data_IF_590844858997
#
_entry.id   IF_590844858997
#
_cell.length_a   1.000
_cell.length_b   1.000
_cell.length_c   1.000
_cell.angle_alpha   90.00
_cell.angle_beta   90.00
_cell.angle_gamma   90.00
#
_symmetry.space_group_name_H-M   'P 1'
#
loop_
_entity.id
_entity.type
_entity.pdbx_description
1 polymer ?
#
# COMPACT_ATOMS: atom_id res chain seq x y z
N UNK A 1 -5.15 -26.54 -3.92
CA UNK A 1 -4.26 -25.50 -5.08
C UNK A 1 -4.09 -24.51 -3.87
N UNK A 2 -4.87 -24.27 -2.87
CA UNK A 2 -4.12 -23.01 -1.70
C UNK A 2 -2.93 -23.28 -0.97
N UNK A 3 -3.03 -24.50 -0.71
CA UNK A 3 -1.17 -24.89 -0.04
C UNK A 3 -0.28 -25.23 -0.84
N UNK A 4 -0.05 -25.06 -2.37
CA UNK A 4 1.08 -24.72 -3.02
C UNK A 4 1.10 -23.68 -3.69
N UNK A 5 0.46 -22.60 -3.36
CA UNK A 5 0.19 -20.98 -4.23
C UNK A 5 1.08 -20.33 -2.15
N UNK A 6 0.09 -21.08 -0.96
CA UNK A 6 0.93 -20.56 0.03
C UNK A 6 2.49 -21.05 0.48
N UNK A 7 2.99 -22.45 -0.06
CA UNK A 7 4.54 -22.55 0.35
C UNK A 7 4.96 -21.62 -0.74
N UNK A 8 4.36 -21.73 -2.04
CA UNK A 8 5.25 -20.49 -2.78
C UNK A 8 5.71 -19.07 -2.63
N UNK A 9 4.38 -18.62 -1.94
CA UNK A 9 4.43 -17.62 -1.56
C UNK A 9 5.30 -17.46 -0.05
N UNK A 10 5.61 -18.10 1.06
CA UNK A 10 6.24 -18.31 2.04
C UNK A 10 8.09 -18.54 1.51
N UNK A 11 8.18 -19.32 0.60
CA UNK A 11 9.04 -19.35 0.06
C UNK A 11 9.99 -18.22 -0.55
N UNK A 12 8.94 -17.38 -1.09
CA UNK A 12 9.12 -16.18 -2.21
C UNK A 12 9.34 -14.94 -1.34
N UNK A 13 8.93 -15.27 -0.38
CA UNK A 13 8.74 -13.42 0.94
C UNK A 13 10.17 -13.87 2.05
N UNK A 14 10.46 -15.43 1.56
CA UNK A 14 11.61 -15.66 2.73
C UNK A 14 12.96 -15.53 2.15
N UNK A 15 13.19 -15.66 0.51
CA UNK A 15 14.18 -15.51 -0.45
C UNK A 15 13.96 -13.82 -0.93
N UNK A 16 13.51 -13.12 -0.64
CA UNK A 16 13.29 -12.02 -1.12
C UNK A 16 13.51 -11.10 0.39
N UNK A 17 13.35 -11.77 2.22
CA UNK A 17 13.96 -10.99 2.80
C UNK A 17 15.53 -11.55 3.14
N UNK A 18 15.79 -12.58 3.06
CA UNK A 18 17.11 -13.09 3.46
C UNK A 18 18.00 -12.73 2.38
N UNK A 19 17.44 -12.09 1.15
CA UNK A 19 18.41 -11.92 0.27
C UNK A 19 19.20 -10.25 0.80
N UNK A 20 17.54 -9.65 1.08
CA UNK A 20 17.34 -7.77 1.49
C UNK A 20 18.71 -8.05 2.38
N UNK A 21 18.33 -8.85 3.62
CA UNK A 21 19.23 -8.60 4.73
C UNK A 21 20.57 -8.85 4.75
N UNK A 22 20.85 -9.79 3.86
CA UNK A 22 22.27 -9.83 3.15
C UNK A 22 23.12 -8.44 2.88
N UNK A 23 22.14 -7.95 1.92
CA UNK A 23 23.08 -7.08 1.44
C UNK A 23 23.41 -5.93 2.25
N UNK A 24 23.63 -5.86 3.54
CA UNK A 24 24.53 -5.12 4.43
C UNK A 24 24.15 -3.64 4.49
N UNK A 25 23.92 -2.88 3.03
CA UNK A 25 23.97 -1.93 3.16
C UNK A 25 22.45 -1.22 3.71
N UNK A 26 22.24 -1.33 4.95
CA UNK A 26 20.79 -0.56 5.88
C UNK A 26 20.86 0.91 6.03
N UNK A 27 20.93 1.80 4.87
CA UNK A 27 20.70 3.15 5.47
C UNK A 27 19.77 3.92 4.93
N UNK A 28 18.93 3.52 4.14
CA UNK A 28 17.72 4.34 3.74
C UNK A 28 16.55 3.70 4.65
N UNK A 29 15.61 4.61 4.69
CA UNK A 29 14.40 4.56 4.88
C UNK A 29 13.39 3.92 4.05
N UNK A 30 13.53 3.52 2.76
CA UNK A 30 13.04 2.75 1.90
C UNK A 30 13.43 1.11 1.78
N UNK A 31 14.61 0.87 1.50
CA UNK A 31 15.02 -0.87 2.39
C UNK A 31 14.66 -0.92 3.21
N UNK A 32 14.38 -0.54 4.94
CA UNK A 32 13.49 -0.87 5.82
C UNK A 32 12.50 -0.96 5.56
N UNK A 33 11.79 -0.10 5.10
CA UNK A 33 10.35 -0.01 4.46
C UNK A 33 10.23 -1.84 3.92
N UNK A 34 10.38 -1.96 2.27
CA UNK A 34 10.92 -2.88 1.68
C UNK A 34 10.91 -4.62 3.19
N UNK A 35 12.14 -4.18 3.73
CA UNK A 35 12.60 -5.62 4.71
C UNK A 35 11.26 -5.85 5.50
N UNK A 36 9.89 -4.74 5.59
CA UNK A 36 9.51 -5.02 7.15
C UNK A 36 8.08 -5.40 6.36
N UNK A 37 7.75 -5.19 5.12
CA UNK A 37 6.96 -5.40 4.13
C UNK A 37 7.15 -7.40 3.53
N UNK A 38 8.40 -7.65 3.73
CA UNK A 38 9.00 -9.05 3.40
C UNK A 38 8.54 -10.24 4.75
N UNK A 39 9.27 -9.08 5.57
CA UNK A 39 9.06 -9.94 6.92
C UNK A 39 7.39 -10.25 7.30
N UNK A 40 6.72 -9.13 7.48
CA UNK A 40 5.50 -8.91 7.87
C UNK A 40 4.69 -10.19 6.60
N UNK A 41 4.91 -10.27 5.31
CA UNK A 41 4.06 -10.92 4.47
C UNK A 41 4.36 -12.42 4.52
N UNK A 42 5.75 -12.77 5.22
CA UNK A 42 6.32 -14.21 5.38
C UNK A 42 5.93 -14.41 7.14
N UNK A 43 5.81 -13.98 7.84
CA UNK A 43 4.48 -14.12 9.16
C UNK A 43 3.56 -14.42 9.19
N UNK A 44 2.50 -13.39 8.37
CA UNK A 44 1.34 -13.65 8.08
C UNK A 44 1.09 -15.27 7.22
N UNK A 45 1.61 -15.27 6.15
CA UNK A 45 1.65 -16.70 5.29
C UNK A 45 2.26 -17.63 6.67
N UNK A 46 2.91 -17.44 7.26
CA UNK A 46 3.52 -18.78 8.54
C UNK A 46 2.16 -19.11 9.40
N UNK A 47 1.55 -17.64 9.97
CA UNK A 47 0.37 -18.24 10.25
C UNK A 47 -0.67 -18.79 10.08
N UNK A 48 -1.03 -18.13 8.84
CA UNK A 48 -2.24 -19.18 7.84
C UNK A 48 -1.87 -20.47 7.42
N UNK A 49 -0.50 -20.51 7.12
CA UNK A 49 -0.23 -22.24 7.07
C UNK A 49 -0.31 -22.95 7.80
N UNK A 50 -0.03 -22.48 9.62
CA UNK A 50 -0.03 -23.29 10.60
C UNK A 50 -1.09 -23.40 11.12
N UNK A 51 -2.16 -22.45 10.48
CA UNK A 51 -4.17 -22.45 11.34
C UNK A 51 -4.51 -23.19 10.36
N UNK A 52 -4.35 -23.40 9.13
CA UNK A 52 -4.97 -24.70 7.72
C UNK A 52 -3.82 -26.25 8.13
N UNK A 53 -3.23 -26.16 8.87
CA UNK A 53 -2.48 -27.61 9.06
C UNK A 53 -2.81 -27.76 9.90
N UNK A 54 -3.21 -26.99 11.47
CA UNK A 54 -3.70 -27.75 12.62
C UNK A 54 -5.31 -27.40 12.66
N UNK A 55 -6.08 -27.43 11.12
CA UNK A 55 -7.82 -27.17 11.11
C UNK A 55 -7.96 -26.45 12.25
N UNK A 56 -7.39 -25.71 12.43
CA UNK A 56 -8.03 -24.75 13.79
C UNK A 56 -8.92 -23.31 13.43
N UNK A 57 -9.72 -23.24 11.73
CA UNK A 57 -10.22 -22.56 11.33
C UNK A 57 -11.49 -22.17 12.10
N UNK A 58 -12.38 -23.40 12.76
CA UNK A 58 -13.40 -22.73 13.25
C UNK A 58 -13.36 -22.49 15.03
N UNK A 59 -11.95 -22.03 15.63
CA UNK A 59 -11.87 -21.67 16.24
C UNK A 59 -11.80 -19.90 16.51
N UNK A 60 -11.83 -19.64 15.26
CA UNK A 60 -11.48 -18.05 15.49
C UNK A 60 -13.01 -17.48 15.28
N UNK A 61 -12.99 -16.45 16.23
CA UNK A 61 -14.93 -15.53 16.64
C UNK A 61 -15.00 -15.28 14.99
N UNK A 62 -14.25 -14.89 14.20
CA UNK A 62 -14.61 -13.96 12.82
C UNK A 62 -14.14 -14.98 11.65
N UNK A 63 -15.10 -14.57 10.31
CA UNK A 63 -14.80 -15.38 9.32
C UNK A 63 -13.57 -15.81 8.71
N UNK A 64 -12.62 -16.12 8.93
CA UNK A 64 -11.54 -16.81 8.56
C UNK A 64 -11.13 -16.46 6.90
N UNK A 65 -12.12 -16.89 6.14
CA UNK A 65 -12.11 -16.54 4.46
C UNK A 65 -11.93 -15.20 4.63
N UNK A 66 -12.79 -14.47 4.89
CA UNK A 66 -12.92 -12.88 4.86
C UNK A 66 -11.33 -12.50 5.33
N UNK A 67 -11.19 -12.88 6.24
CA UNK A 67 -9.55 -12.61 6.80
C UNK A 67 -8.43 -12.80 6.02
N UNK A 68 -8.27 -14.06 5.43
CA UNK A 68 -7.48 -14.56 4.60
C UNK A 68 -7.44 -13.91 3.28
N UNK A 69 -9.00 -13.58 2.74
CA UNK A 69 -8.61 -13.01 1.25
C UNK A 69 -8.11 -11.83 1.37
N UNK A 70 -8.37 -11.00 2.47
CA UNK A 70 -8.17 -9.10 2.44
C UNK A 70 -6.52 -9.55 2.97
N UNK A 71 -5.90 -10.26 3.80
CA UNK A 71 -4.83 -10.33 4.46
C UNK A 71 -3.64 -10.57 3.09
N UNK A 72 -4.23 -12.02 2.41
CA UNK A 72 -3.34 -11.82 0.70
C UNK A 72 -3.75 -11.18 0.12
N UNK A 73 -4.96 -10.09 -0.01
CA UNK A 73 -4.91 -8.66 -1.25
C UNK A 73 -4.16 -7.85 -0.25
N UNK A 74 -3.50 -7.23 0.63
CA UNK A 74 -2.41 -6.63 1.20
C UNK A 74 -1.46 -7.04 0.92
N UNK A 75 -1.28 -8.10 1.20
CA UNK A 75 0.02 -8.74 1.24
C UNK A 75 0.41 -9.09 -0.48
N UNK A 76 -0.21 -9.20 -1.35
CA UNK A 76 0.14 -8.85 -2.61
C UNK A 76 0.51 -7.43 -3.08
N UNK A 77 -0.25 -6.37 -2.13
CA UNK A 77 -0.31 -4.49 -3.05
C UNK A 77 0.77 -4.62 -2.52
N UNK A 78 1.16 -5.27 -1.28
CA UNK A 78 2.39 -4.71 -0.50
C UNK A 78 3.66 -5.11 -1.08
N UNK A 79 3.71 -6.95 -1.76
CA UNK A 79 4.71 -6.97 -2.40
C UNK A 79 4.77 -6.76 -3.82
N UNK A 80 4.17 -5.97 -4.62
CA UNK A 80 4.00 -5.49 -5.37
C UNK A 80 4.92 -3.63 -5.09
N UNK A 81 4.56 -3.34 -4.40
CA UNK A 81 4.98 -1.85 -3.88
C UNK A 81 6.25 -1.81 -3.77
N UNK A 82 6.94 -3.25 -3.01
CA UNK A 82 8.39 -3.62 -2.70
C UNK A 82 8.86 -3.88 -3.78
N UNK A 83 8.45 -4.52 -4.91
CA UNK A 83 9.13 -4.62 -6.20
C UNK A 83 8.95 -3.68 -7.17
N UNK A 84 8.92 -2.60 -7.07
CA UNK A 84 8.69 -1.45 -7.89
C UNK A 84 9.19 -0.31 -7.00
N UNK A 85 9.23 -0.64 -5.64
CA UNK A 85 9.87 0.84 -4.84
C UNK A 85 11.67 0.58 -4.24
N UNK A 86 11.84 -0.94 -4.36
CA UNK A 86 13.39 -1.16 -3.93
C UNK A 86 14.00 -1.39 -5.25
N UNK A 87 14.12 -1.82 -6.29
CA UNK A 87 15.22 -2.20 -7.55
C UNK A 87 15.14 -0.21 -7.81
N UNK A 88 13.93 0.69 -8.24
CA UNK A 88 14.12 1.74 -8.47
C UNK A 88 14.58 2.84 -7.97
N UNK A 89 15.11 2.81 -6.41
CA UNK A 89 15.89 3.33 -5.17
C UNK A 89 17.36 2.22 -5.32
N UNK A 90 17.48 1.28 -5.45
CA UNK A 90 19.04 0.83 -5.28
C UNK A 90 19.99 0.42 -6.13
N UNK A 91 18.78 0.03 -7.96
CA UNK A 91 19.33 -0.18 -8.55
C UNK A 91 20.47 0.76 -9.40
N UNK A 92 19.57 1.85 -9.73
CA UNK A 92 20.44 2.81 -10.27
C UNK A 92 21.55 3.22 -9.93
N UNK A 93 22.04 3.20 -8.42
CA UNK A 93 23.49 3.49 -7.70
C UNK A 93 24.56 2.69 -6.97
N UNK A 94 24.29 1.44 -7.76
CA UNK A 94 25.24 0.72 -7.46
C UNK A 94 26.28 0.08 -8.75
N UNK A 95 27.48 0.43 -8.35
CA UNK A 95 29.07 0.49 -9.65
C UNK A 95 28.80 -1.56 -9.64
N UNK A 96 28.55 -2.05 -8.49
CA UNK A 96 29.30 -3.67 -7.97
C UNK A 96 27.95 -4.53 -8.28
N UNK A 97 28.62 -5.63 -9.45
CA UNK A 97 28.16 -6.77 -9.70
C UNK A 97 27.11 -7.36 -8.99
N UNK A 98 27.88 -7.88 -7.89
CA UNK A 98 27.47 -8.82 -6.94
C UNK A 98 25.91 -8.31 -6.46
N UNK A 99 25.76 -6.80 -5.86
CA UNK A 99 24.59 -6.64 -4.89
C UNK A 99 23.59 -6.48 -5.55
N UNK A 100 24.14 -5.82 -6.89
CA UNK A 100 22.95 -5.70 -8.39
C UNK A 100 22.48 -6.84 -8.86
N UNK A 101 22.96 -8.04 -8.50
CA UNK A 101 22.50 -9.28 -8.37
C UNK A 101 21.58 -9.75 -7.49
N UNK A 102 22.04 -9.74 -6.41
CA UNK A 102 21.42 -9.97 -5.40
C UNK A 102 19.86 -8.90 -5.24
N UNK A 103 19.67 -7.86 -5.42
CA UNK A 103 18.71 -6.50 -5.62
C UNK A 103 17.51 -7.42 -6.55
N UNK A 104 18.23 -7.60 -8.00
CA UNK A 104 17.18 -8.49 -8.87
C UNK A 104 16.81 -9.42 -8.58
N UNK A 105 17.29 -10.17 -7.62
CA UNK A 105 17.38 -11.77 -7.40
C UNK A 105 15.55 -11.35 -6.31
N UNK A 106 16.21 -10.55 -5.06
CA UNK A 106 14.96 -9.94 -4.23
C UNK A 106 14.02 -9.71 -5.23
N UNK A 107 13.78 -8.55 -5.65
CA UNK A 107 12.85 -8.29 -6.47
C UNK A 107 12.08 -9.33 -7.61
N UNK A 108 12.70 -10.17 -7.84
CA UNK A 108 12.45 -10.88 -8.82
C UNK A 108 11.51 -12.18 -8.05
N UNK A 109 11.94 -12.36 -6.57
CA UNK A 109 11.01 -12.75 -5.77
C UNK A 109 10.11 -12.19 -5.01
N UNK A 110 9.75 -10.97 -4.49
CA UNK A 110 8.66 -10.08 -4.12
C UNK A 110 7.49 -9.94 -5.39
N UNK A 111 8.19 -10.15 -6.59
CA UNK A 111 7.41 -10.24 -7.61
C UNK A 111 6.55 -11.43 -7.56
N UNK A 112 6.89 -12.34 -7.42
CA UNK A 112 7.06 -13.77 -7.51
C UNK A 112 5.92 -14.18 -6.49
N UNK A 113 6.18 -13.85 -5.38
CA UNK A 113 5.80 -13.58 -3.91
C UNK A 113 3.77 -12.72 -4.48
N UNK A 114 3.69 -11.57 -4.80
CA UNK A 114 3.23 -10.78 -5.33
C UNK A 114 2.02 -11.53 -6.29
N UNK A 115 2.67 -12.52 -7.61
CA UNK A 115 1.84 -13.38 -8.48
C UNK A 115 1.32 -14.10 -8.00
N UNK A 116 1.42 -14.82 -6.82
CA UNK A 116 1.05 -16.27 -5.76
C UNK A 116 -0.06 -15.42 -5.21
N UNK A 117 0.07 -14.40 -4.60
CA UNK A 117 -0.89 -14.24 -3.78
C UNK A 117 -2.03 -13.95 -4.58
N UNK A 118 -2.21 -13.07 -5.28
CA UNK A 118 -2.59 -12.41 -6.70
C UNK A 118 -3.61 -13.58 -7.43
N UNK A 119 -3.04 -14.29 -7.42
CA UNK A 119 -3.51 -15.70 -8.02
C UNK A 119 -4.17 -16.76 -7.19
N UNK A 120 -3.72 -16.87 -5.90
CA UNK A 120 -4.75 -17.15 -4.90
C UNK A 120 -5.77 -16.42 -4.42
N UNK A 121 -6.14 -15.04 -4.81
CA UNK A 121 -7.31 -14.37 -4.50
C UNK A 121 -7.87 -14.70 -5.62
N UNK A 122 -7.51 -14.64 -6.91
CA UNK A 122 -8.36 -14.47 -8.04
C UNK A 122 -8.87 -15.95 -8.24
N UNK A 123 -7.95 -17.08 -7.48
CA UNK A 123 -8.70 -18.65 -7.58
C UNK A 123 -9.91 -18.79 -6.42
N UNK A 124 -9.84 -17.84 -5.70
CA UNK A 124 -10.70 -18.04 -4.51
C UNK A 124 -12.24 -17.20 -5.45
N UNK A 125 -12.01 -16.34 -6.19
CA UNK A 125 -12.98 -15.56 -6.24
C UNK A 125 -13.44 -15.85 -8.00
N UNK A 126 -12.82 -17.08 -8.73
CA UNK A 126 -13.25 -17.84 -9.58
C UNK A 126 -14.21 -18.87 -9.05
N UNK A 127 -14.39 -19.09 -7.61
CA UNK A 127 -15.18 -20.40 -7.30
C UNK A 127 -16.41 -19.76 -6.93
N UNK A 128 -17.96 -20.41 -7.70
CA UNK A 128 -19.23 -19.78 -7.54
C UNK A 128 -19.42 -19.77 -6.44
N UNK A 129 -19.50 -20.99 -5.59
CA UNK A 129 -20.22 -21.29 -4.20
C UNK A 129 -19.15 -20.38 -2.96
N UNK A 130 -18.50 -19.72 -3.03
CA UNK A 130 -18.01 -19.08 -1.91
C UNK A 130 -17.56 -17.48 -1.52
N UNK A 131 -19.11 -16.90 -2.03
CA UNK A 131 -18.57 -15.31 -2.52
C UNK A 131 -19.63 -14.51 -1.13
N UNK A 132 -18.72 -14.76 -0.26
CA UNK A 132 -19.34 -14.31 0.97
C UNK A 132 -18.40 -12.69 1.95
N UNK A 133 -17.19 -12.19 1.35
CA UNK A 133 -16.57 -11.54 1.65
C UNK A 133 -16.39 -10.40 1.03
N UNK A 134 -16.14 -9.23 2.05
CA UNK A 134 -16.35 -7.50 1.89
C UNK A 134 -14.64 -7.32 0.41
N UNK A 135 -14.46 -8.32 0.82
CA UNK A 135 -12.38 -7.90 0.01
C UNK A 135 -13.08 -8.62 -1.55
N UNK A 136 -14.16 -9.00 -1.79
CA UNK A 136 -14.13 -10.08 -2.76
C UNK A 136 -15.20 -8.62 -3.43
N UNK A 137 -15.78 -7.99 -3.78
CA UNK A 137 -16.28 -6.86 -3.81
C UNK A 137 -15.58 -6.04 -4.07
N UNK A 138 -15.83 -5.29 -5.55
CA UNK A 138 -15.30 -4.02 -6.19
C UNK A 138 -14.97 -2.85 -5.18
N UNK A 139 -15.89 -2.33 -4.34
CA UNK A 139 -15.41 -1.10 -3.49
C UNK A 139 -14.96 -1.78 -1.81
N UNK A 140 -14.31 -3.44 -1.83
CA UNK A 140 -13.27 -3.38 -0.59
C UNK A 140 -12.09 -3.29 -1.61
N UNK A 141 -11.78 -3.64 -2.97
CA UNK A 141 -10.59 -3.69 -3.43
C UNK A 141 -10.00 -2.47 -3.07
N UNK A 142 -11.01 -1.57 -3.50
CA UNK A 142 -11.12 -0.02 -3.57
C UNK A 142 -9.81 0.18 -2.01
N UNK A 143 -10.57 0.49 -1.50
CA UNK A 143 -10.75 0.52 0.12
C UNK A 143 -9.12 0.05 0.42
N UNK A 144 -9.05 -1.61 -0.23
CA UNK A 144 -7.56 -2.11 0.27
C UNK A 144 -6.32 -0.79 -0.35
N UNK A 145 -6.47 -0.33 -1.45
CA UNK A 145 -5.24 0.07 -2.74
C UNK A 145 -5.49 1.38 -2.14
N UNK A 146 -6.31 2.50 -1.84
CA UNK A 146 -6.47 3.39 -0.42
C UNK A 146 -6.04 3.58 -0.19
N UNK A 147 -5.58 2.60 1.23
CA UNK A 147 -4.88 2.82 2.14
C UNK A 147 -3.38 1.84 1.90
N UNK A 148 -3.37 1.15 1.33
CA UNK A 148 -1.73 0.94 0.43
C UNK A 148 -1.27 2.08 -0.20
N UNK A 149 -2.10 2.89 -0.95
CA UNK A 149 -1.44 4.08 -1.76
C UNK A 149 -0.90 5.05 -0.53
N UNK A 150 -1.51 4.98 0.24
CA UNK A 150 -1.44 6.35 1.72
C UNK A 150 0.01 5.85 2.43
N UNK A 151 -0.17 4.47 2.82
CA UNK A 151 0.49 4.01 3.40
C UNK A 151 2.45 3.99 2.38
N UNK A 152 2.07 4.21 1.42
CA UNK A 152 3.29 4.18 0.15
C UNK A 152 3.66 5.74 0.66
N UNK A 153 2.98 6.83 0.51
CA UNK A 153 3.00 8.10 0.67
C UNK A 153 3.37 8.45 2.00
N UNK A 154 3.43 7.78 3.33
CA UNK A 154 4.05 8.29 4.42
C UNK A 154 5.93 7.72 4.45
N UNK A 155 5.39 6.74 3.49
CA UNK A 155 6.87 6.13 3.30
C UNK A 155 7.78 7.49 2.47
N UNK A 156 7.90 8.07 1.58
CA UNK A 156 7.90 9.11 0.98
C UNK A 156 8.26 10.58 1.52
N UNK A 157 6.77 10.85 2.90
CA UNK A 157 7.01 11.91 3.41
C UNK A 157 7.81 11.62 4.71
N UNK A 158 8.18 10.59 4.95
CA UNK A 158 9.19 10.06 6.36
C UNK A 158 10.54 11.04 7.00
N UNK A 159 10.86 11.55 6.00
CA UNK A 159 11.78 12.94 6.17
C UNK A 159 11.05 14.74 6.54
N UNK A 160 10.72 14.22 7.86
CA UNK A 160 10.06 15.92 8.26
C UNK A 160 10.31 17.13 7.40
N UNK A 161 11.58 17.00 6.98
CA UNK A 161 12.06 18.44 6.15
C UNK A 161 11.18 18.65 4.99
N UNK A 162 10.60 17.60 4.70
CA UNK A 162 10.24 17.71 3.38
C UNK A 162 8.40 18.57 3.56
N UNK A 163 7.92 18.85 4.89
CA UNK A 163 6.85 19.53 5.18
C UNK A 163 6.86 20.46 6.60
N UNK A 164 7.86 20.51 7.10
CA UNK A 164 7.81 21.33 8.54
C UNK A 164 7.97 22.77 8.54
N UNK A 165 7.92 23.02 7.13
CA UNK A 165 8.50 24.76 6.91
C UNK A 165 7.30 25.55 6.25
N UNK A 166 5.94 24.28 6.11
CA UNK A 166 5.37 25.57 5.36
C UNK A 166 3.64 24.20 5.98
N UNK A 167 2.70 25.50 6.42
CA UNK A 167 1.97 25.10 7.10
C UNK A 167 0.66 23.95 5.91
N UNK A 168 0.51 24.48 4.85
CA UNK A 168 0.07 23.94 3.86
C UNK A 168 -0.01 22.95 3.20
N UNK A 169 1.98 22.17 3.58
CA UNK A 169 2.35 20.53 3.61
C UNK A 169 2.25 19.81 5.04
N UNK A 170 1.60 20.51 6.16
CA UNK A 170 1.32 20.04 7.17
C UNK A 170 -0.19 19.33 6.83
N UNK A 171 -0.71 20.64 6.29
CA UNK A 171 -2.14 20.52 5.91
C UNK A 171 -2.53 18.89 5.17
N UNK A 172 -1.56 18.75 3.95
CA UNK A 172 -1.43 17.46 2.77
C UNK A 172 -0.83 16.52 4.06
N UNK A 173 -0.52 16.15 4.88
CA UNK A 173 0.22 15.02 5.73
C UNK A 173 -1.56 15.29 6.73
N UNK A 174 -1.99 16.03 7.46
CA UNK A 174 -3.04 15.38 8.24
C UNK A 174 -4.23 15.27 7.49
N UNK A 175 -4.36 15.52 5.86
CA UNK A 175 -5.26 14.91 4.92
C UNK A 175 -4.85 13.28 4.86
N UNK A 176 -3.89 13.14 4.67
CA UNK A 176 -3.53 11.83 4.05
C UNK A 176 -3.61 11.15 5.10
N UNK A 177 -3.29 11.13 6.95
CA UNK A 177 -4.18 10.27 7.58
C UNK A 177 -5.14 10.51 8.25
N UNK A 178 -5.74 11.52 7.97
CA UNK A 178 -7.37 11.34 8.46
C UNK A 178 -7.63 10.40 7.05
N UNK A 179 -7.54 10.50 6.16
CA UNK A 179 -8.46 9.48 4.90
C UNK A 179 -8.15 8.33 5.56
N UNK A 180 -6.81 7.89 5.54
CA UNK A 180 -6.27 6.81 6.06
C UNK A 180 -6.66 6.01 7.02
N UNK A 181 -7.16 6.65 7.99
CA UNK A 181 -7.83 6.49 9.01
C UNK A 181 -9.46 6.10 8.51
N UNK A 182 -10.16 7.12 8.49
CA UNK A 182 -11.35 6.95 7.65
C UNK A 182 -11.09 5.54 7.06
N UNK A 183 -10.62 5.43 5.76
CA UNK A 183 -10.60 4.09 4.84
C UNK A 183 -9.91 3.01 5.92
N UNK A 184 -9.10 3.01 7.12
CA UNK A 184 -8.87 1.43 7.65
C UNK A 184 -10.11 1.52 8.93
N UNK A 185 -10.81 2.26 8.83
CA UNK A 185 -12.11 2.55 10.30
C UNK A 185 -13.01 1.51 9.42
N UNK A 186 -13.22 2.24 7.87
CA UNK A 186 -14.16 1.30 6.98
C UNK A 186 -13.86 0.46 6.77
N UNK A 187 -12.69 -0.05 6.71
CA UNK A 187 -12.32 -1.47 6.16
C UNK A 187 -11.99 -2.31 7.74
N UNK A 188 -12.69 -2.28 8.88
CA UNK A 188 -12.17 -2.91 10.08
C UNK A 188 -13.75 -3.08 10.54
N UNK A 189 -14.21 -2.01 10.41
CA UNK A 189 -15.99 -2.64 10.25
C UNK A 189 -16.92 -3.62 9.69
N UNK A 190 -16.26 -3.23 8.39
CA UNK A 190 -16.77 -4.62 7.20
C UNK A 190 -15.65 -5.60 7.46
N UNK A 191 -14.48 -5.88 7.84
CA UNK A 191 -14.07 -7.30 8.35
C UNK A 191 -14.97 -7.63 9.16
N UNK A 192 -15.21 -7.19 10.53
CA UNK A 192 -15.58 -7.50 12.23
C UNK A 192 -17.15 -8.08 11.88
N UNK A 193 -17.88 -7.81 10.91
CA UNK A 193 -19.12 -7.81 10.49
C UNK A 193 -19.86 -6.98 11.68
N UNK A 194 -19.40 -5.30 11.75
CA UNK A 194 -20.02 -4.51 12.85
C UNK A 194 -20.99 -3.67 12.33
N UNK A 195 -21.11 -4.25 11.13
CA UNK A 195 -22.03 -2.95 10.10
C UNK A 195 -23.76 -2.70 11.24
N UNK A 196 -23.84 -3.56 12.03
CA UNK A 196 -25.26 -3.58 12.77
C UNK A 196 -25.31 -2.57 14.05
N UNK A 197 -24.01 -2.27 14.07
CA UNK A 197 -23.43 -1.40 15.07
C UNK A 197 -23.64 -0.08 15.22
N UNK A 198 -23.70 0.78 14.11
CA UNK A 198 -23.91 1.99 13.64
C UNK A 198 -25.45 2.76 13.52
N UNK A 199 -25.70 3.80 14.09
CA UNK A 199 -27.04 4.24 14.11
C UNK A 199 -27.48 4.58 12.69
N UNK A 200 -26.64 4.79 11.68
CA UNK A 200 -26.67 5.19 10.20
C UNK A 200 -26.71 4.11 9.38
N UNK A 201 -27.72 3.47 8.43
CA UNK A 201 -27.13 2.92 7.46
C UNK A 201 -25.82 2.50 6.75
N UNK A 202 -24.95 1.36 6.82
CA UNK A 202 -23.72 0.92 6.56
C UNK A 202 -23.24 1.47 5.37
N UNK A 203 -24.06 1.50 4.10
CA UNK A 203 -23.40 1.99 2.91
C UNK A 203 -23.92 3.64 3.00
N UNK A 204 -24.78 4.34 3.36
CA UNK A 204 -24.89 5.92 3.66
C UNK A 204 -23.60 6.21 4.08
N UNK A 205 -23.09 5.47 5.09
CA UNK A 205 -21.98 5.78 6.21
C UNK A 205 -20.73 5.87 5.59
N UNK A 206 -20.94 4.70 4.46
CA UNK A 206 -19.03 4.79 3.40
C UNK A 206 -19.49 5.52 2.89
N UNK A 207 -19.94 5.98 1.75
CA UNK A 207 -20.18 6.82 0.41
C UNK A 207 -20.49 8.33 1.21
N UNK A 208 -20.16 8.81 2.73
CA UNK A 208 -20.38 10.03 2.87
C UNK A 208 -18.32 10.03 3.36
N UNK A 209 -18.18 9.12 4.42
CA UNK A 209 -16.59 8.74 4.17
C UNK A 209 -15.64 9.23 2.97
N UNK A 210 -16.59 8.49 1.44
CA UNK A 210 -15.54 8.31 0.33
C UNK A 210 -15.68 9.63 -0.32
N UNK A 211 -16.98 10.64 0.12
CA UNK A 211 -17.09 11.67 -0.25
C UNK A 211 -15.90 13.12 0.25
N UNK A 212 -15.95 12.67 1.44
CA UNK A 212 -15.03 13.45 2.50
C UNK A 212 -13.73 13.40 1.93
N UNK A 213 -13.10 11.85 1.83
CA UNK A 213 -11.87 11.49 1.17
C UNK A 213 -11.71 12.57 -0.14
N UNK A 214 -12.55 12.47 -0.52
CA UNK A 214 -11.91 12.82 -2.04
C UNK A 214 -11.82 14.68 -2.05
N UNK A 215 -12.93 15.19 -1.21
CA UNK A 215 -12.87 16.29 -0.92
C UNK A 215 -11.84 16.86 -0.50
N UNK A 216 -11.35 16.14 0.54
CA UNK A 216 -9.87 16.53 1.57
C UNK A 216 -8.93 16.30 0.35
N UNK A 217 -8.69 14.73 -0.84
CA UNK A 217 -7.57 14.68 -0.98
C UNK A 217 -7.49 15.74 -2.56
N UNK A 218 -8.39 16.51 -2.96
CA UNK A 218 -8.25 17.63 -4.09
C UNK A 218 -8.02 18.90 -3.23
N UNK A 219 -8.04 19.07 -2.13
CA UNK A 219 -7.08 20.01 -1.47
C UNK A 219 -5.70 19.49 -1.31
N UNK A 220 -5.40 18.56 -1.40
CA UNK A 220 -3.77 18.26 -1.23
C UNK A 220 -3.00 18.14 -2.58
N UNK A 221 -4.06 17.59 -3.93
CA UNK A 221 -3.83 17.62 -5.20
C UNK A 221 -3.34 19.09 -5.46
N UNK A 222 -4.22 19.91 -5.15
CA UNK A 222 -3.86 21.26 -5.59
C UNK A 222 -2.49 21.73 -4.61
N UNK A 223 -2.56 21.52 -3.54
CA UNK A 223 -1.62 22.55 -2.34
C UNK A 223 0.03 21.56 -2.85
N UNK A 224 -0.11 20.67 -2.46
CA UNK A 224 0.88 20.11 -2.66
C UNK A 224 2.00 20.74 -3.99
N UNK A 225 2.07 20.23 -5.09
CA UNK A 225 2.63 20.29 -6.13
C UNK A 225 2.59 22.04 -6.11
N UNK A 226 1.42 23.11 -5.71
CA UNK A 226 2.01 24.45 -5.43
C UNK A 226 2.92 24.74 -4.88
N UNK A 227 3.00 24.47 -3.75
CA UNK A 227 4.24 24.49 -2.54
C UNK A 227 5.11 23.85 -3.38
N UNK A 228 5.02 22.87 -3.66
CA UNK A 228 6.76 21.91 -3.69
C UNK A 228 7.27 22.34 -4.57
N UNK A 229 6.94 22.73 -6.15
CA UNK A 229 7.22 23.01 -7.24
C UNK A 229 7.30 24.62 -7.82
N UNK A 230 6.54 25.66 -6.94
CA UNK A 230 6.29 26.76 -8.08
C UNK A 230 7.23 27.87 -6.58
N UNK A 231 8.53 28.61 -7.80
CA UNK A 231 9.21 29.41 -7.27
C UNK A 231 8.24 30.31 -6.26
N UNK A 232 6.98 31.12 -6.90
CA UNK A 232 6.82 32.13 -5.81
C UNK A 232 6.28 31.35 -4.17
N UNK A 233 5.81 30.62 -4.29
CA UNK A 233 5.61 29.78 -2.86
C UNK A 233 7.16 29.56 -2.25
N UNK A 234 8.48 29.61 -2.61
CA UNK A 234 9.29 28.79 -2.26
C UNK A 234 9.65 27.24 -2.62
N UNK A 235 8.84 26.93 -3.40
CA UNK A 235 8.87 25.29 -3.93
C UNK A 235 10.07 25.58 -5.16
N UNK A 236 11.00 24.20 -5.48
CA UNK A 236 11.91 24.19 -6.39
C UNK A 236 11.49 23.11 -7.65
N UNK A 237 11.28 24.17 -8.57
CA UNK A 237 10.69 23.58 -10.02
C UNK A 237 11.51 22.50 -10.67
N UNK A 238 13.16 22.81 -10.63
CA UNK A 238 13.57 22.38 -11.28
C UNK A 238 14.50 20.80 -10.22
N UNK A 239 15.11 19.99 -11.22
CA UNK A 239 15.41 18.82 -10.19
C UNK A 239 17.47 19.23 -10.38
N UNK A 240 17.64 19.79 -11.57
CA UNK A 240 19.07 19.63 -11.85
C UNK A 240 19.31 20.87 -10.89
N UNK A 241 18.84 21.74 -9.54
CA UNK A 241 19.18 22.47 -8.96
C UNK A 241 19.10 21.86 -7.65
N UNK A 242 18.76 20.62 -7.69
CA UNK A 242 18.41 20.27 -6.20
C UNK A 242 20.00 19.49 -5.78
N UNK A 243 20.47 20.30 -4.70
CA UNK A 243 21.85 19.60 -4.47
C UNK A 243 21.94 18.54 -3.55
N UNK A 244 20.86 17.69 -3.29
CA UNK A 244 20.49 16.42 -2.99
C UNK A 244 20.74 15.29 -4.02
N UNK A 245 20.37 15.80 -5.32
CA UNK A 245 20.35 15.24 -6.42
C UNK A 245 21.71 14.97 -7.32
N UNK A 246 22.80 15.68 -6.48
CA UNK A 246 23.96 16.01 -7.48
C UNK A 246 24.83 15.16 -6.77
N UNK A 247 24.51 14.14 -5.30
CA UNK A 247 25.81 13.48 -5.09
C UNK A 247 25.19 12.18 -4.68
N UNK A 248 26.29 11.25 -5.56
CA UNK A 248 26.26 10.07 -5.86
C UNK A 248 26.32 9.01 -5.12
N UNK A 249 26.40 9.34 -4.10
CA UNK A 249 26.87 8.56 -2.61
C UNK A 249 25.72 8.62 -1.55
N UNK A 250 24.68 8.74 -1.62
CA UNK A 250 23.53 8.74 -0.38
C UNK A 250 22.49 7.57 -0.56
N UNK A 251 22.24 6.55 -0.21
CA UNK A 251 21.22 5.47 0.22
C UNK A 251 19.54 5.87 0.43
N UNK A 252 19.60 7.69 -0.07
CA UNK A 252 18.13 8.28 -0.15
C UNK A 252 17.74 9.00 -1.26
N UNK A 253 16.78 8.57 -1.81
CA UNK A 253 15.59 9.17 -2.53
C UNK A 253 16.21 10.41 -2.95
N UNK A 254 16.33 10.89 -3.72
CA UNK A 254 16.83 12.67 -3.87
C UNK A 254 15.25 13.12 -3.90
N UNK A 255 15.35 14.55 -2.98
CA UNK A 255 14.21 15.12 -2.34
C UNK A 255 13.47 15.73 -3.42
N UNK A 256 14.06 15.72 -4.50
CA UNK A 256 13.12 16.07 -5.62
C UNK A 256 12.12 14.91 -6.00
N UNK A 257 12.67 13.79 -6.23
CA UNK A 257 11.99 12.45 -6.66
C UNK A 257 10.86 12.42 -6.04
N UNK A 258 11.57 12.31 -4.16
CA UNK A 258 10.15 11.87 -3.49
C UNK A 258 9.04 13.15 -3.28
N UNK A 259 9.56 14.32 -3.48
CA UNK A 259 8.09 15.70 -3.64
C UNK A 259 7.47 14.97 -5.02
N UNK A 260 7.83 14.73 -5.98
CA UNK A 260 7.18 13.94 -7.36
C UNK A 260 6.29 12.47 -7.16
N UNK A 261 7.11 11.88 -6.31
CA UNK A 261 6.57 10.93 -5.88
C UNK A 261 5.23 11.10 -5.47
N UNK A 262 5.39 11.42 -3.87
CA UNK A 262 4.14 12.29 -3.28
C UNK A 262 3.16 12.91 -4.01
N UNK A 263 3.30 13.81 -4.95
CA UNK A 263 2.55 13.86 -6.10
C UNK A 263 1.44 13.47 -6.93
N UNK A 264 2.76 12.60 -7.37
CA UNK A 264 1.96 11.10 -8.21
C UNK A 264 0.78 10.46 -7.55
N UNK A 265 1.55 10.23 -6.83
CA UNK A 265 0.77 9.14 -5.39
C UNK A 265 -0.44 9.50 -5.02
N UNK A 266 -0.73 10.91 -4.75
CA UNK A 266 -1.64 11.74 -4.14
C UNK A 266 -2.50 11.75 -5.40
N UNK A 267 -2.24 12.23 -6.91
CA UNK A 267 -3.40 12.03 -7.87
C UNK A 267 -3.93 10.62 -7.95
N UNK A 268 -2.93 9.74 -7.56
CA UNK A 268 -3.33 8.15 -8.49
C UNK A 268 -4.28 8.26 -7.07
N UNK A 269 -4.24 8.44 -5.54
CA UNK A 269 -5.32 8.21 -4.52
C UNK A 269 -7.01 8.87 -4.55
N UNK A 270 -6.55 9.69 -5.01
CA UNK A 270 -7.87 10.70 -5.55
C UNK A 270 -8.50 10.10 -6.50
N UNK A 271 -8.39 9.02 -7.17
CA UNK A 271 -8.20 8.84 -8.69
C UNK A 271 -8.91 7.29 -8.08
N UNK A 272 -9.28 7.09 -7.31
CA UNK A 272 -8.99 5.54 -7.02
C UNK A 272 -10.40 5.81 -5.62
N UNK A 273 -10.19 6.88 -4.66
CA UNK A 273 -11.16 7.54 -3.85
C UNK A 273 -12.64 7.40 -4.52
N UNK A 274 -12.35 8.79 -6.17
CA UNK A 274 -13.43 9.44 -7.05
C UNK A 274 -13.64 7.55 -7.50
N UNK A 275 -13.53 6.37 -7.67
CA UNK A 275 -13.41 5.72 -8.29
C UNK A 275 -14.63 4.38 -7.14
N UNK A 276 -13.98 4.66 -6.18
CA UNK A 276 -14.78 4.09 -4.91
C UNK A 276 -16.58 4.57 -4.74
N UNK A 277 -16.32 6.18 -4.55
CA UNK A 277 -17.34 7.12 -4.43
C UNK A 277 -18.41 6.51 -5.47
N UNK A 278 -17.63 6.73 -7.23
CA UNK A 278 -18.68 6.09 -8.18
C UNK A 278 -19.32 4.52 -8.33
N UNK A 279 -18.51 3.84 -7.53
CA UNK A 279 -19.18 2.51 -7.53
C UNK A 279 -20.03 2.47 -6.44
N UNK A 280 -19.59 2.79 -5.21
CA UNK A 280 -20.76 2.80 -3.82
C UNK A 280 -22.04 3.33 -4.71
N UNK A 281 -22.14 4.54 -4.84
CA UNK A 281 -23.43 5.37 -5.37
C UNK A 281 -23.92 4.61 -6.52
N UNK A 282 -23.37 4.18 -7.23
CA UNK A 282 -24.15 3.06 -8.34
C UNK A 282 -24.69 2.26 -8.15
N UNK A 283 -24.07 1.46 -6.81
CA UNK A 283 -24.52 0.35 -6.59
C UNK A 283 -25.83 0.14 -5.58
N UNK A 284 -25.35 1.35 -4.59
CA UNK A 284 -26.87 1.46 -3.71
C UNK A 284 -27.56 2.36 -3.80
N UNK A 285 -27.67 3.58 -4.45
CA UNK A 285 -28.76 3.98 -5.00
C UNK A 285 -29.41 3.86 -6.73
N UNK A 286 -28.81 3.40 -7.34
CA UNK A 286 -29.16 3.03 -8.91
C UNK A 286 -29.70 1.64 -9.05
N UNK A 287 -28.81 0.56 -8.19
CA UNK A 287 -29.15 -1.02 -8.17
C UNK A 287 -30.37 -1.58 -7.02
N UNK A 288 -30.86 -1.01 -6.09
CA UNK A 288 -30.95 -1.06 -5.09
C UNK A 288 -32.83 -0.19 -5.04
#
# INVERSE_FOLDING_TARGET
MGCCLRRLQLLSTCVAFSLGASVGTWKGTIGNWSMFIWCFCFVVTLINLIVELCELEDHFPFSWDNFLITCNCYSALLCLSASIIYPTTYIQFLPDSRYRDRTITSTAFSCLAFVAYAMEVACIRAQPNMITGYMATVPGLLKGLETTVACVIFIFISSPYLYLHQPALVWCVAVYSICFLMSSVALLLNLGKCDNRLPIPFPIFQVVLTLLSVLLYATALVLWPLYQFNQKFGGQPQRSSDVSCSDRLTSLVCTWNQRLAVASLTAINLLIYVTDLVFSVHLDFVSG
#
